data_IF_646517400808
#
_entry.id   IF_646517400808
#
_cell.length_a   1.000
_cell.length_b   1.000
_cell.length_c   1.000
_cell.angle_alpha   90.00
_cell.angle_beta   90.00
_cell.angle_gamma   90.00
#
_symmetry.space_group_name_H-M   'P 1'
#
loop_
_entity.id
_entity.type
_entity.pdbx_description
1 polymer ?
#
# COMPACT_ATOMS: atom_id res chain seq x y z
N UNK A 1 -9.68 49.28 35.96
CA UNK A 1 -9.30 49.31 34.81
C UNK A 1 -10.96 48.79 34.42
N UNK A 2 -11.89 49.82 33.88
CA UNK A 2 -13.50 49.93 33.48
C UNK A 2 -13.58 48.36 32.85
N UNK A 3 -15.07 47.48 33.39
CA UNK A 3 -15.30 46.12 32.65
C UNK A 3 -15.80 46.51 31.09
N UNK A 4 -16.11 47.83 30.60
CA UNK A 4 -16.59 48.00 29.44
C UNK A 4 -15.34 47.90 27.82
N UNK A 5 -14.01 47.24 28.46
CA UNK A 5 -13.18 47.00 27.32
C UNK A 5 -13.43 45.37 27.11
N UNK A 6 -13.91 44.49 28.45
CA UNK A 6 -14.20 43.44 28.60
C UNK A 6 -15.59 43.21 28.09
N UNK A 7 -16.17 43.77 27.61
CA UNK A 7 -18.33 43.78 27.32
C UNK A 7 -17.73 43.88 25.61
N UNK A 8 -16.53 44.67 24.90
CA UNK A 8 -16.44 45.07 23.60
C UNK A 8 -15.36 43.88 22.98
N UNK A 9 -14.31 43.00 23.73
CA UNK A 9 -13.66 42.40 23.44
C UNK A 9 -14.48 40.97 23.32
N UNK A 10 -15.64 40.54 24.14
CA UNK A 10 -16.12 39.51 23.98
C UNK A 10 -17.90 39.86 23.28
N UNK A 11 -18.18 41.07 22.75
CA UNK A 11 -18.87 41.08 21.32
C UNK A 11 -18.59 40.50 20.23
N UNK A 12 -17.21 40.97 19.78
CA UNK A 12 -16.62 40.90 18.66
C UNK A 12 -15.87 39.89 18.53
N UNK A 13 -15.44 39.11 19.83
CA UNK A 13 -14.63 37.74 20.05
C UNK A 13 -14.85 36.91 20.16
N UNK A 14 -16.39 36.76 20.29
CA UNK A 14 -17.84 35.59 20.42
C UNK A 14 -18.13 35.48 19.02
N UNK A 15 -18.27 35.77 18.16
CA UNK A 15 -18.55 35.55 16.92
C UNK A 15 -17.09 35.18 16.41
N UNK A 16 -16.43 35.62 16.03
CA UNK A 16 -15.33 35.33 15.37
C UNK A 16 -14.40 33.99 15.82
N UNK A 17 -14.32 33.84 17.40
CA UNK A 17 -14.54 32.14 17.93
C UNK A 17 -15.28 30.84 17.29
N UNK A 18 -16.34 31.88 17.06
CA UNK A 18 -17.33 30.77 16.39
C UNK A 18 -17.44 30.53 15.34
N UNK A 19 -17.20 31.61 14.50
CA UNK A 19 -16.16 31.22 13.12
C UNK A 19 -15.15 30.33 12.95
N UNK A 20 -14.34 30.97 13.85
CA UNK A 20 -13.44 29.97 13.53
C UNK A 20 -13.63 28.12 13.74
N UNK A 21 -14.19 28.16 14.98
CA UNK A 21 -14.83 26.70 14.83
C UNK A 21 -15.65 26.30 13.90
N UNK A 22 -16.06 26.87 13.53
CA UNK A 22 -17.36 26.66 12.28
C UNK A 22 -15.87 25.67 11.23
N UNK A 23 -15.27 26.97 10.71
CA UNK A 23 -14.22 27.27 9.61
C UNK A 23 -13.31 25.45 9.97
N UNK A 24 -13.09 25.03 11.23
CA UNK A 24 -12.28 24.18 11.57
C UNK A 24 -12.85 22.95 11.61
N UNK A 25 -14.21 22.80 11.76
CA UNK A 25 -15.05 21.80 11.78
C UNK A 25 -15.07 21.30 10.33
N UNK A 26 -15.66 22.49 9.64
CA UNK A 26 -15.71 21.99 7.97
C UNK A 26 -14.25 21.62 7.30
N UNK A 27 -13.24 21.78 7.65
CA UNK A 27 -11.85 21.27 7.36
C UNK A 27 -11.56 20.19 8.56
N UNK A 28 -11.97 19.77 9.16
CA UNK A 28 -11.24 18.71 9.64
C UNK A 28 -12.64 17.59 9.26
N UNK A 29 -13.82 17.71 8.92
CA UNK A 29 -14.83 16.77 8.44
C UNK A 29 -14.59 16.68 6.79
N UNK A 30 -14.00 16.91 6.26
CA UNK A 30 -13.57 17.48 4.53
C UNK A 30 -13.25 15.69 4.84
N UNK A 31 -13.93 15.18 3.58
CA UNK A 31 -13.59 13.56 3.33
C UNK A 31 -11.79 13.69 2.39
N UNK A 32 -11.02 12.98 3.02
CA UNK A 32 -9.94 12.83 1.68
C UNK A 32 -10.40 12.43 0.76
N UNK A 33 -10.35 12.91 -0.26
CA UNK A 33 -10.30 12.30 -1.83
C UNK A 33 -9.66 10.89 -1.53
N UNK A 34 -10.61 9.88 -2.38
CA UNK A 34 -10.36 8.52 -2.03
C UNK A 34 -9.67 8.57 -3.59
N UNK A 35 -7.93 8.01 -3.45
CA UNK A 35 -7.11 8.08 -3.70
C UNK A 35 -6.78 6.56 -4.42
N UNK A 36 -7.87 5.98 -5.71
CA UNK A 36 -7.23 4.87 -5.92
C UNK A 36 -5.88 4.12 -6.44
N UNK A 37 -5.60 3.28 -5.76
CA UNK A 37 -4.46 2.74 -5.98
C UNK A 37 -4.48 2.49 -7.46
N UNK A 38 -3.97 3.02 -8.54
CA UNK A 38 -3.92 2.58 -9.81
C UNK A 38 -2.80 1.65 -9.67
N UNK A 39 -2.52 0.34 -9.66
CA UNK A 39 -1.42 0.31 -10.49
C UNK A 39 -0.93 -0.09 -11.73
N UNK A 40 0.24 1.22 -11.88
CA UNK A 40 0.98 1.75 -12.74
C UNK A 40 1.68 0.72 -13.61
N UNK A 41 1.93 -0.52 -13.35
CA UNK A 41 2.59 -1.32 -14.19
C UNK A 41 1.52 -2.64 -14.47
N UNK A 42 1.96 -3.04 -15.73
CA UNK A 42 0.98 -4.30 -16.60
C UNK A 42 1.40 -5.62 -15.03
N UNK A 43 0.43 -6.27 -14.42
CA UNK A 43 0.50 -7.69 -13.44
C UNK A 43 1.27 -8.25 -13.98
N UNK A 44 1.05 -8.85 -15.60
CA UNK A 44 1.88 -10.13 -16.16
C UNK A 44 2.10 -9.11 -17.77
N UNK A 45 3.35 -9.89 -17.88
CA UNK A 45 4.14 -9.36 -19.51
C UNK A 45 4.48 -10.96 -19.57
N UNK A 46 3.25 -11.21 -20.88
CA UNK A 46 3.81 -12.09 -21.81
C UNK A 46 5.24 -12.02 -22.92
N UNK A 47 6.10 -12.46 -22.66
CA UNK A 47 7.41 -12.71 -23.67
C UNK A 47 7.18 -13.81 -24.30
N UNK A 48 7.35 -12.90 -26.08
CA UNK A 48 6.66 -13.75 -27.35
C UNK A 48 7.93 -14.97 -27.18
N UNK A 49 7.78 -16.29 -27.93
CA UNK A 49 8.55 -17.42 -27.60
C UNK A 49 7.65 -19.12 -27.55
N UNK A 50 8.26 -19.60 -27.71
CA UNK A 50 7.83 -21.17 -27.28
C UNK A 50 7.68 -21.67 -25.93
N UNK A 51 6.94 -21.54 -25.19
CA UNK A 51 7.10 -22.34 -23.25
C UNK A 51 8.23 -23.01 -23.23
N UNK A 52 9.39 -23.20 -23.40
CA UNK A 52 10.01 -24.34 -22.22
C UNK A 52 9.04 -25.38 -22.06
N UNK A 53 9.71 -26.90 -22.06
CA UNK A 53 9.18 -28.07 -21.57
C UNK A 53 10.19 -28.23 -20.21
N UNK A 54 9.74 -27.94 -19.18
CA UNK A 54 10.49 -28.08 -17.70
C UNK A 54 10.26 -29.45 -17.21
N UNK A 55 11.83 -29.99 -17.02
CA UNK A 55 11.86 -31.46 -16.40
C UNK A 55 11.47 -31.34 -15.18
N UNK A 56 10.16 -31.03 -14.82
CA UNK A 56 9.66 -31.28 -13.37
C UNK A 56 10.13 -32.44 -12.49
N UNK A 57 10.33 -32.14 -11.50
CA UNK A 57 10.53 -33.39 -10.47
C UNK A 57 9.39 -34.15 -10.58
N UNK A 58 8.83 -35.55 -10.58
CA UNK A 58 7.63 -36.06 -9.63
C UNK A 58 7.10 -36.28 -8.45
N UNK A 59 7.93 -35.60 -7.38
CA UNK A 59 7.62 -35.29 -6.54
C UNK A 59 8.10 -33.96 -5.43
N UNK A 60 7.08 -33.31 -4.71
CA UNK A 60 7.49 -32.52 -4.25
C UNK A 60 7.40 -30.97 -5.20
N UNK A 61 7.82 -30.22 -4.42
CA UNK A 61 7.15 -28.59 -5.50
C UNK A 61 8.54 -27.83 -5.92
N UNK A 62 8.35 -27.03 -7.53
CA UNK A 62 9.53 -26.31 -7.59
C UNK A 62 8.96 -25.19 -8.02
N UNK A 63 9.92 -24.28 -8.48
CA UNK A 63 9.81 -22.85 -9.23
C UNK A 63 10.94 -22.58 -9.87
N UNK A 64 10.61 -21.96 -11.21
CA UNK A 64 11.72 -21.07 -11.69
C UNK A 64 11.54 -19.94 -11.87
N UNK A 65 12.65 -19.18 -11.93
CA UNK A 65 12.48 -18.04 -12.45
C UNK A 65 13.76 -17.06 -12.71
N UNK A 66 14.08 -16.48 -13.71
CA UNK A 66 14.84 -15.49 -13.95
C UNK A 66 14.85 -13.63 -13.73
N UNK A 67 16.66 -13.50 -13.17
CA UNK A 67 16.40 -12.18 -12.81
C UNK A 67 15.93 -11.13 -14.29
N UNK A 68 15.40 -10.01 -13.73
CA UNK A 68 14.48 -9.57 -14.88
C UNK A 68 13.36 -9.82 -15.40
N UNK A 69 12.97 -11.09 -15.19
CA UNK A 69 11.59 -11.90 -15.48
C UNK A 69 10.57 -12.10 -14.63
N UNK A 70 11.04 -12.52 -13.22
CA UNK A 70 10.41 -12.75 -12.36
C UNK A 70 10.28 -14.53 -12.25
N UNK A 71 9.13 -14.86 -11.90
CA UNK A 71 8.61 -16.24 -11.39
C UNK A 71 8.06 -16.74 -12.71
N UNK A 72 8.72 -17.74 -13.71
CA UNK A 72 8.22 -18.35 -15.26
C UNK A 72 7.37 -19.27 -14.77
N UNK A 73 7.70 -20.29 -14.13
CA UNK A 73 7.00 -21.41 -13.70
C UNK A 73 7.25 -22.14 -12.38
N UNK A 74 5.94 -22.77 -12.54
CA UNK A 74 5.65 -23.31 -10.74
C UNK A 74 5.65 -24.99 -11.30
N UNK A 75 5.59 -26.01 -10.32
CA UNK A 75 5.11 -27.36 -10.39
C UNK A 75 4.91 -27.55 -8.77
N UNK A 76 3.57 -28.47 -8.51
CA UNK A 76 3.22 -28.77 -7.59
C UNK A 76 3.00 -27.53 -6.27
N UNK A 77 2.17 -27.94 -5.06
CA UNK A 77 1.73 -27.01 -4.03
C UNK A 77 2.57 -26.12 -3.57
N UNK A 78 2.59 -24.92 -3.67
CA UNK A 78 3.43 -24.11 -2.66
C UNK A 78 3.45 -24.21 -1.10
N UNK A 79 3.50 -25.34 -0.66
CA UNK A 79 3.20 -25.52 0.71
C UNK A 79 4.77 -25.15 1.65
N UNK A 80 4.82 -24.51 2.94
CA UNK A 80 6.16 -24.41 3.32
C UNK A 80 6.82 -25.84 3.93
N UNK A 81 7.93 -25.60 3.46
CA UNK A 81 8.88 -27.09 3.74
C UNK A 81 10.16 -26.65 4.42
N UNK A 82 10.64 -27.10 4.96
CA UNK A 82 11.88 -27.19 5.54
C UNK A 82 13.37 -26.95 4.74
N UNK A 83 14.21 -25.72 5.00
CA UNK A 83 14.82 -25.46 3.41
C UNK A 83 16.52 -26.40 3.62
N UNK A 84 16.48 -27.42 4.58
CA UNK A 84 17.74 -28.20 5.07
C UNK A 84 19.06 -27.41 4.52
N UNK A 85 19.41 -28.17 3.18
CA UNK A 85 20.89 -27.96 2.97
C UNK A 85 20.63 -26.85 2.29
N UNK A 86 19.51 -26.40 1.14
CA UNK A 86 19.51 -24.98 0.58
C UNK A 86 19.72 -23.94 1.08
N UNK A 87 19.75 -23.60 2.42
CA UNK A 87 20.45 -22.69 3.62
C UNK A 87 21.61 -22.24 3.49
N UNK A 88 22.42 -23.57 3.01
CA UNK A 88 23.78 -22.89 2.65
C UNK A 88 24.19 -22.64 1.24
N UNK A 89 23.24 -22.55 0.87
CA UNK A 89 23.53 -21.02 -0.67
C UNK A 89 23.30 -20.21 -0.73
N UNK A 90 22.49 -19.67 0.36
CA UNK A 90 22.19 -18.22 1.12
C UNK A 90 23.32 -17.42 1.91
N UNK A 91 23.96 -18.56 2.31
CA UNK A 91 25.27 -18.03 3.56
C UNK A 91 26.63 -18.46 2.79
#
# INVERSE_FOLDING_TARGET
>A
MSPAWARRLRRFGLPLAALLVVAGTINYLRPIPDVAATTSSPVQSTIPGTPPSLPWPGVGSAAVGASGLGLIATSGDASPAPAASVAKVMT
#
